data_IF_047080110987
#
_entry.id   IF_047080110987
#
_cell.length_a   1.000
_cell.length_b   1.000
_cell.length_c   1.000
_cell.angle_alpha   90.00
_cell.angle_beta   90.00
_cell.angle_gamma   90.00
#
_symmetry.space_group_name_H-M   'P 1'
#
loop_
_entity.id
_entity.type
_entity.pdbx_description
1 polymer ?
#
# COMPACT_ATOMS: atom_id res chain seq x y z
N UNK A 1 26.67 -26.25 8.80
CA UNK A 1 25.41 -25.43 8.33
C UNK A 1 24.49 -25.33 8.99
N UNK A 2 23.97 -24.77 10.07
CA UNK A 2 23.03 -25.18 10.83
C UNK A 2 22.03 -24.43 10.96
N UNK A 3 20.56 -25.01 10.67
CA UNK A 3 19.91 -24.51 11.97
C UNK A 3 19.23 -23.24 11.67
N UNK A 4 19.83 -22.18 10.73
CA UNK A 4 18.97 -20.69 10.36
C UNK A 4 17.73 -20.77 9.50
N UNK A 5 17.54 -21.89 9.04
CA UNK A 5 16.59 -22.26 7.74
C UNK A 5 15.59 -22.99 8.19
N UNK A 6 15.98 -23.57 9.20
CA UNK A 6 14.22 -24.54 9.81
C UNK A 6 12.88 -23.84 10.13
N UNK A 7 12.91 -22.53 9.96
CA UNK A 7 12.23 -21.98 10.56
C UNK A 7 11.32 -21.13 9.22
N UNK A 8 11.68 -20.89 7.84
CA UNK A 8 10.97 -21.19 6.89
C UNK A 8 10.06 -22.45 6.46
N UNK A 9 8.69 -21.94 6.37
CA UNK A 9 7.81 -22.75 5.63
C UNK A 9 7.47 -22.16 4.87
N UNK A 10 7.39 -23.05 3.29
CA UNK A 10 6.72 -22.78 2.23
C UNK A 10 5.30 -23.27 1.99
N UNK A 11 4.82 -22.70 1.35
CA UNK A 11 3.03 -23.33 0.80
C UNK A 11 3.04 -23.00 -0.57
N UNK A 12 2.75 -24.32 -1.57
CA UNK A 12 2.59 -23.53 -3.01
C UNK A 12 1.54 -23.78 -3.16
N UNK A 13 0.42 -22.96 -3.54
CA UNK A 13 -0.56 -22.44 -3.89
C UNK A 13 -0.56 -22.62 -5.50
N UNK A 14 -1.57 -23.91 -5.80
CA UNK A 14 -1.56 -24.46 -7.48
C UNK A 14 -3.01 -24.34 -7.58
N UNK A 15 -3.90 -23.56 -7.42
CA UNK A 15 -5.55 -22.83 -7.48
C UNK A 15 -6.02 -21.88 -7.42
N UNK A 16 -5.24 -20.74 -8.08
CA UNK A 16 -6.74 -19.72 -7.71
C UNK A 16 -7.27 -19.19 -9.13
N UNK A 17 -8.74 -20.09 -9.26
CA UNK A 17 -9.53 -19.31 -9.64
C UNK A 17 -9.75 -17.75 -8.97
N UNK A 18 -9.63 -16.48 -10.07
CA UNK A 18 -10.59 -15.57 -9.21
C UNK A 18 -11.09 -14.84 -9.80
N UNK A 19 -12.45 -14.65 -9.36
CA UNK A 19 -13.88 -13.70 -10.18
C UNK A 19 -12.90 -12.20 -10.59
N UNK A 20 -11.93 -11.82 -9.96
CA UNK A 20 -11.36 -9.84 -9.98
C UNK A 20 -11.33 -10.44 -11.07
N UNK A 21 -11.57 -8.81 -11.20
CA UNK A 21 -11.39 -8.18 -12.70
C UNK A 21 -10.28 -7.41 -12.62
N UNK A 22 -8.74 -8.47 -13.14
CA UNK A 22 -7.51 -7.68 -12.94
C UNK A 22 -7.36 -6.29 -13.76
N UNK A 23 -7.95 -6.39 -15.18
CA UNK A 23 -8.16 -4.86 -15.51
C UNK A 23 -8.41 -4.02 -14.86
N UNK A 24 -8.57 -3.92 -13.93
CA UNK A 24 -9.09 -2.80 -13.06
C UNK A 24 -7.76 -2.54 -12.54
N UNK A 25 -6.39 -3.44 -12.53
CA UNK A 25 -4.48 -3.26 -12.38
C UNK A 25 -3.99 -3.34 -13.16
N UNK A 26 -4.96 -2.89 -14.27
CA UNK A 26 -3.85 -3.41 -15.63
C UNK A 26 -3.03 -1.89 -16.20
N UNK A 27 -2.12 -2.02 -17.39
CA UNK A 27 -1.71 -0.72 -17.98
C UNK A 27 -1.65 0.59 -17.71
N UNK A 28 -3.27 0.36 -18.42
CA UNK A 28 -4.00 1.41 -18.64
C UNK A 28 -4.22 2.60 -17.41
N UNK A 29 -5.00 1.68 -16.10
CA UNK A 29 -4.83 2.32 -15.08
C UNK A 29 -3.61 2.57 -14.32
N UNK A 30 -2.57 1.92 -14.83
CA UNK A 30 -1.02 2.28 -13.95
C UNK A 30 -0.90 3.28 -14.73
N UNK A 31 -1.07 3.76 -15.96
CA UNK A 31 -0.73 4.94 -16.42
C UNK A 31 -1.26 6.20 -16.18
N UNK A 32 -2.36 6.13 -16.26
CA UNK A 32 -3.82 6.70 -15.73
C UNK A 32 -3.45 7.13 -13.87
N UNK A 33 -2.52 6.47 -13.16
CA UNK A 33 -2.17 6.74 -11.56
C UNK A 33 -0.79 7.18 -11.52
N UNK A 34 0.03 6.77 -12.59
CA UNK A 34 1.10 7.67 -12.61
C UNK A 34 0.92 9.19 -13.20
N UNK A 35 -0.10 9.26 -14.46
CA UNK A 35 -0.17 10.79 -14.28
C UNK A 35 -0.38 11.78 -13.60
N UNK A 36 -1.40 11.07 -12.45
CA UNK A 36 -1.54 11.82 -11.44
C UNK A 36 -0.41 11.81 -10.41
N UNK A 37 0.41 11.12 -9.80
CA UNK A 37 1.10 10.87 -9.40
C UNK A 37 2.68 12.14 -9.36
N UNK A 38 2.09 12.10 -11.03
CA UNK A 38 3.22 12.98 -12.07
C UNK A 38 3.41 14.35 -11.49
N UNK A 39 2.13 14.76 -10.94
CA UNK A 39 1.96 15.90 -11.17
C UNK A 39 1.87 16.84 -9.22
N UNK A 40 2.63 15.72 -8.91
CA UNK A 40 3.05 16.14 -7.15
C UNK A 40 4.41 16.52 -6.83
N UNK A 41 5.11 18.15 -6.42
CA UNK A 41 5.79 18.44 -6.53
C UNK A 41 7.21 17.21 -6.15
N UNK A 42 6.93 16.38 -5.16
CA UNK A 42 7.95 15.46 -4.86
C UNK A 42 8.33 14.52 -5.55
N UNK A 43 6.77 14.07 -6.75
CA UNK A 43 7.28 12.70 -7.31
C UNK A 43 8.79 12.51 -7.71
N UNK A 44 9.19 11.71 -7.07
CA UNK A 44 10.63 11.01 -8.53
C UNK A 44 10.41 9.59 -8.60
N UNK A 45 10.63 9.47 -9.64
CA UNK A 45 11.11 7.78 -9.95
C UNK A 45 12.00 7.19 -8.89
N UNK A 46 11.63 6.28 -8.48
CA UNK A 46 12.09 5.68 -7.63
C UNK A 46 13.10 4.26 -8.42
N UNK A 47 14.69 4.29 -8.03
CA UNK A 47 15.28 3.53 -8.73
C UNK A 47 14.97 2.13 -8.73
N UNK A 48 15.56 0.94 -9.83
CA UNK A 48 15.19 -0.20 -10.10
C UNK A 48 16.55 -0.52 -9.93
N UNK A 49 16.69 -1.24 -8.58
CA UNK A 49 18.47 -1.36 -8.12
C UNK A 49 19.26 -3.08 -8.93
N UNK A 50 20.07 -3.00 -9.79
CA UNK A 50 21.15 -3.87 -10.00
C UNK A 50 21.97 -4.42 -8.81
N UNK A 51 21.55 -5.82 -8.73
CA UNK A 51 22.72 -6.38 -7.46
C UNK A 51 23.37 -7.29 -8.06
N UNK A 52 24.61 -7.15 -8.78
CA UNK A 52 25.16 -8.25 -9.74
C UNK A 52 25.98 -8.85 -8.55
N UNK A 53 26.84 -8.58 -7.78
CA UNK A 53 27.53 -9.64 -6.94
C UNK A 53 26.20 -10.31 -6.05
N UNK A 54 25.13 -9.95 -5.68
CA UNK A 54 24.14 -11.00 -4.74
C UNK A 54 23.55 -12.13 -5.78
N UNK A 55 23.26 -11.57 -7.11
CA UNK A 55 23.23 -12.70 -8.43
C UNK A 55 24.46 -13.83 -8.82
N UNK A 56 25.86 -13.63 -8.93
CA UNK A 56 26.59 -14.02 -8.53
C UNK A 56 26.67 -15.18 -7.27
N UNK A 57 26.37 -14.47 -6.36
CA UNK A 57 26.56 -15.52 -4.78
C UNK A 57 25.57 -16.24 -5.12
N UNK A 58 24.08 -15.96 -5.37
CA UNK A 58 22.95 -17.17 -5.67
C UNK A 58 23.02 -18.09 -7.23
N UNK A 59 24.22 -17.97 -7.62
CA UNK A 59 24.04 -18.46 -9.07
C UNK A 59 22.71 -18.39 -10.10
N UNK A 60 22.70 -17.02 -9.88
CA UNK A 60 20.97 -17.20 -10.60
C UNK A 60 21.49 -15.40 -11.95
N UNK A 61 21.02 -15.49 -12.71
CA UNK A 61 21.28 -14.29 -14.30
C UNK A 61 20.87 -12.91 -13.63
N UNK A 62 20.15 -12.63 -13.23
CA UNK A 62 20.25 -11.17 -12.63
C UNK A 62 19.29 -10.91 -11.36
N UNK A 63 19.46 -10.17 -10.39
CA UNK A 63 18.83 -9.29 -9.59
C UNK A 63 18.25 -7.61 -9.38
N UNK A 64 17.25 -7.55 -9.06
CA UNK A 64 16.43 -6.38 -9.36
C UNK A 64 16.26 -6.14 -7.98
N UNK A 65 16.42 -4.57 -7.52
CA UNK A 65 14.99 -4.40 -6.28
C UNK A 65 14.46 -2.91 -6.58
N UNK A 66 13.16 -3.04 -6.56
CA UNK A 66 12.59 -1.75 -6.63
C UNK A 66 12.83 -0.69 -5.45
N UNK A 67 13.63 -0.11 -5.14
CA UNK A 67 14.23 0.63 -3.88
C UNK A 67 13.09 1.82 -3.74
N UNK A 68 11.76 1.91 -2.78
CA UNK A 68 10.94 2.72 -2.29
C UNK A 68 11.58 3.72 -1.19
N UNK A 69 12.59 3.60 -0.75
CA UNK A 69 12.82 4.35 0.64
C UNK A 69 13.35 6.00 0.30
N UNK A 70 12.77 6.21 -0.83
CA UNK A 70 13.08 7.72 -1.37
C UNK A 70 11.72 8.03 -1.69
N UNK A 71 10.65 7.36 -1.72
CA UNK A 71 9.26 7.66 -2.28
C UNK A 71 8.82 8.93 -1.63
N UNK A 72 8.15 10.24 -2.07
CA UNK A 72 7.71 11.23 -1.93
C UNK A 72 8.56 11.65 -0.10
N UNK A 73 9.49 11.38 0.28
CA UNK A 73 10.65 11.71 1.06
C UNK A 73 9.77 10.61 2.62
N UNK A 74 8.90 9.59 2.16
CA UNK A 74 8.20 9.19 3.50
C UNK A 74 9.33 8.13 3.56
N UNK A 75 9.44 7.48 3.20
CA UNK A 75 11.16 6.16 3.83
C UNK A 75 10.15 5.04 2.99
N UNK A 76 8.94 5.28 2.09
CA UNK A 76 8.20 3.95 2.57
C UNK A 76 6.99 4.41 0.95
N UNK A 77 6.27 3.43 0.41
CA UNK A 77 5.83 3.00 -0.67
C UNK A 77 3.83 3.78 -0.53
N UNK A 78 3.77 4.09 1.02
CA UNK A 78 2.73 3.61 1.16
C UNK A 78 1.77 5.18 0.59
N UNK A 79 2.60 6.12 0.82
CA UNK A 79 2.31 7.43 -0.15
C UNK A 79 1.48 7.35 -1.58
N UNK A 80 1.79 6.43 -2.42
CA UNK A 80 1.34 6.21 -3.33
C UNK A 80 -0.26 6.38 -3.15
N UNK A 81 -0.22 4.86 -2.69
CA UNK A 81 -1.81 4.29 -2.47
C UNK A 81 -2.64 5.62 -1.36
N UNK A 82 -1.97 6.07 -0.47
CA UNK A 82 -2.94 6.78 0.41
C UNK A 82 -3.56 8.30 -0.65
N UNK A 83 -2.24 8.75 -1.62
CA UNK A 83 -2.37 10.10 -2.01
C UNK A 83 -3.75 9.96 -3.29
N UNK A 84 -3.44 8.75 -3.43
CA UNK A 84 -4.50 8.43 -5.02
C UNK A 84 -5.84 8.08 -4.66
N UNK A 85 -5.85 7.52 -3.12
CA UNK A 85 -6.91 7.19 -2.67
C UNK A 85 -8.10 8.68 -2.49
N UNK A 86 -7.19 9.12 -1.69
CA UNK A 86 -7.55 10.28 -1.55
C UNK A 86 -7.97 11.48 -2.63
N UNK A 87 -7.00 11.29 -3.52
CA UNK A 87 -7.87 12.31 -4.91
C UNK A 87 -9.30 11.42 -5.54
N UNK A 88 -9.18 9.96 -5.37
CA UNK A 88 -10.80 9.40 -5.86
C UNK A 88 -11.46 10.12 -5.21
N UNK A 89 -11.51 10.21 -3.52
CA UNK A 89 -12.57 10.41 -2.71
C UNK A 89 -12.58 12.06 -2.91
N UNK A 90 -11.50 13.03 -2.49
CA UNK A 90 -12.00 14.24 -3.35
C UNK A 90 -12.86 14.72 -4.28
N UNK A 91 -12.21 13.92 -5.29
CA UNK A 91 -13.03 14.03 -6.25
C UNK A 91 -14.37 13.63 -6.47
N UNK A 92 -14.68 12.89 -5.64
CA UNK A 92 -15.97 11.91 -5.34
C UNK A 92 -16.89 13.12 -4.50
N UNK A 93 -16.57 13.71 -3.17
CA UNK A 93 -16.91 14.20 -2.45
C UNK A 93 -17.16 15.72 -3.29
N UNK A 94 -16.54 16.19 -4.18
CA UNK A 94 -16.62 17.85 -5.04
C UNK A 94 -17.61 17.48 -6.04
N UNK A 95 -18.30 15.88 -6.90
CA UNK A 95 -18.69 15.98 -7.54
C UNK A 95 -17.82 16.22 -9.00
N UNK A 96 -16.38 15.88 -9.12
CA UNK A 96 -15.23 16.02 -10.07
C UNK A 96 -15.47 14.29 -10.70
N UNK A 97 -14.92 14.63 -12.17
CA UNK A 97 -14.37 13.20 -12.55
C UNK A 97 -12.81 13.41 -12.67
N UNK A 98 -12.71 12.22 -12.13
CA UNK A 98 -10.98 11.92 -11.77
C UNK A 98 -9.94 11.57 -12.89
N UNK A 99 -10.94 11.18 -14.16
CA UNK A 99 -10.00 11.24 -15.31
C UNK A 99 -9.83 12.36 -15.80
N UNK A 100 -10.50 14.15 -15.66
CA UNK A 100 -10.37 15.00 -16.33
C UNK A 100 -9.91 15.92 -15.38
N UNK A 101 -9.80 15.82 -13.98
CA UNK A 101 -9.76 16.71 -13.13
C UNK A 101 -7.58 16.45 -13.25
N UNK A 102 -7.01 17.75 -13.10
CA UNK A 102 -5.78 17.55 -12.48
C UNK A 102 -5.82 17.99 -10.86
N UNK A 103 -4.56 17.80 -10.22
CA UNK A 103 -4.34 18.14 -9.15
C UNK A 103 -4.02 19.49 -8.83
N UNK A 104 -4.25 20.81 -9.82
CA UNK A 104 -4.48 21.79 -9.76
C UNK A 104 -5.99 22.51 -9.66
N UNK A 105 -6.31 21.66 -10.13
CA UNK A 105 -7.69 22.15 -10.52
C UNK A 105 -8.41 22.24 -9.41
N UNK A 106 -8.20 20.53 -8.72
CA UNK A 106 -8.57 20.36 -7.03
C UNK A 106 -8.08 21.16 -6.15
N UNK A 107 -6.72 21.56 -6.43
CA UNK A 107 -6.46 22.60 -4.93
C UNK A 107 -6.26 23.75 -5.42
N UNK A 108 -7.14 24.24 -6.15
CA UNK A 108 -7.84 25.54 -6.73
C UNK A 108 -8.05 26.20 -5.91
N UNK A 109 -8.43 27.96 -5.57
CA UNK A 109 -9.17 28.67 -4.48
C UNK A 109 -10.85 28.25 -4.56
N UNK A 110 -11.40 27.65 -5.69
CA UNK A 110 -12.68 27.36 -5.59
C UNK A 110 -13.10 26.41 -4.89
N UNK A 111 -12.09 25.24 -4.45
CA UNK A 111 -12.76 24.14 -3.61
C UNK A 111 -12.26 24.28 -1.96
N UNK A 112 -10.80 24.94 -2.13
CA UNK A 112 -10.06 25.06 -1.07
C UNK A 112 -10.98 25.33 1.04
N UNK A 113 -12.21 26.03 0.56
CA UNK A 113 -12.63 26.05 1.42
C UNK A 113 -13.26 24.65 2.24
N UNK A 114 -13.75 24.32 0.92
CA UNK A 114 -14.68 22.77 1.31
C UNK A 114 -13.62 21.81 1.64
N UNK A 115 -12.17 21.53 0.89
CA UNK A 115 -11.51 20.59 1.36
C UNK A 115 -10.88 20.56 3.05
N UNK A 116 -10.47 22.18 3.28
CA UNK A 116 -10.32 22.57 5.18
C UNK A 116 -11.76 21.78 5.92
N UNK A 117 -12.80 21.46 5.15
CA UNK A 117 -13.64 21.03 5.95
C UNK A 117 -13.56 19.76 6.05
N UNK A 118 -13.08 18.76 5.47
CA UNK A 118 -12.80 17.17 5.26
C UNK A 118 -11.78 16.84 5.61
N UNK A 119 -12.09 15.85 6.55
CA UNK A 119 -11.62 15.08 7.63
C UNK A 119 -11.25 13.91 7.33
N UNK A 120 -10.13 12.83 7.41
CA UNK A 120 -9.26 11.71 7.44
C UNK A 120 -9.79 11.26 8.78
N UNK A 121 -9.88 9.88 8.86
CA UNK A 121 -9.19 8.81 9.89
C UNK A 121 -9.27 7.60 9.57
N UNK A 122 -8.30 6.90 10.26
CA UNK A 122 -7.59 5.77 10.00
C UNK A 122 -6.64 5.41 11.31
N UNK A 123 -6.05 3.96 11.22
CA UNK A 123 -5.55 2.91 11.95
C UNK A 123 -4.59 2.49 11.11
N UNK A 124 -3.34 2.34 12.31
CA UNK A 124 -2.38 2.39 11.85
C UNK A 124 -1.67 1.71 12.46
N UNK A 125 0.27 1.07 12.42
CA UNK A 125 0.82 0.85 13.08
C UNK A 125 2.66 1.81 12.80
N UNK A 126 2.36 2.35 11.55
CA UNK A 126 3.42 3.70 10.58
C UNK A 126 2.92 4.31 9.37
N UNK A 127 3.57 2.95 8.43
CA UNK A 127 3.69 3.80 7.27
C UNK A 127 2.10 3.85 6.29
N UNK A 128 1.52 3.58 6.79
CA UNK A 128 0.02 3.94 6.07
C UNK A 128 0.00 5.27 6.57
N UNK A 129 -0.76 5.14 8.12
CA UNK A 129 -0.81 6.61 8.83
C UNK A 129 0.42 7.84 8.38
N UNK A 130 1.44 7.60 8.04
CA UNK A 130 2.50 8.62 7.46
C UNK A 130 1.74 8.64 5.95
N UNK A 131 1.50 7.90 5.23
CA UNK A 131 1.26 8.52 3.82
C UNK A 131 -0.44 9.10 3.78
N UNK A 132 -1.14 8.88 4.85
CA UNK A 132 -2.27 9.53 5.11
C UNK A 132 -2.07 10.95 5.48
N UNK A 133 -1.63 11.18 6.78
CA UNK A 133 -0.96 12.44 7.22
C UNK A 133 -0.28 13.35 6.32
N UNK A 134 0.48 12.93 5.20
CA UNK A 134 1.11 13.86 4.32
C UNK A 134 0.19 13.59 3.54
N UNK A 135 -0.49 13.06 2.92
CA UNK A 135 -1.38 13.27 1.55
C UNK A 135 -2.45 14.27 1.75
N UNK A 136 -3.14 14.11 3.29
CA UNK A 136 -3.90 15.73 3.93
C UNK A 136 -3.26 16.46 3.55
N UNK A 137 -2.11 16.71 3.86
CA UNK A 137 -1.00 18.25 3.69
C UNK A 137 -1.16 18.74 2.61
N UNK A 138 -0.99 17.64 1.54
CA UNK A 138 -0.81 17.85 -0.01
C UNK A 138 -2.08 18.02 -0.49
N UNK A 139 -3.45 18.20 0.23
CA UNK A 139 -5.09 18.10 -0.25
C UNK A 139 -5.50 19.90 0.69
N UNK A 140 -4.72 19.96 1.61
CA UNK A 140 -5.18 21.20 2.41
C UNK A 140 -6.42 20.21 3.59
N UNK A 141 -6.40 19.01 3.75
CA UNK A 141 -7.23 18.44 4.57
C UNK A 141 -6.61 17.93 6.54
N UNK A 142 -7.80 17.48 6.78
CA UNK A 142 -7.01 16.97 8.39
C UNK A 142 -6.88 15.48 8.32
N UNK A 143 -6.11 15.13 8.94
CA UNK A 143 -6.44 13.66 9.30
C UNK A 143 -6.24 13.31 10.63
N UNK A 144 -6.68 12.20 10.95
CA UNK A 144 -7.34 11.56 12.33
C UNK A 144 -6.31 10.42 12.29
N UNK A 145 -5.14 9.66 13.25
CA UNK A 145 -4.21 8.44 13.12
C UNK A 145 -4.52 7.86 14.19
N UNK A 146 -5.54 6.73 14.86
CA UNK A 146 -5.05 6.11 15.80
C UNK A 146 -4.34 5.13 15.35
N UNK A 147 -3.18 4.72 16.84
CA UNK A 147 -2.40 3.67 16.62
C UNK A 147 -2.47 2.75 17.51
N UNK A 148 -2.13 1.27 17.83
CA UNK A 148 -2.84 0.06 18.86
C UNK A 148 -1.48 0.68 19.92
N UNK A 149 -1.69 0.05 20.77
CA UNK A 149 -1.34 -0.18 22.41
C UNK A 149 0.15 -0.65 22.02
N UNK A 150 1.34 -0.09 22.48
CA UNK A 150 2.34 -0.59 22.54
C UNK A 150 3.86 -0.09 21.09
N UNK A 151 2.28 0.78 20.39
CA UNK A 151 3.54 1.71 19.30
C UNK A 151 4.74 2.86 20.04
N UNK A 152 5.43 2.25 19.01
CA UNK A 152 6.67 3.27 19.85
C UNK A 152 5.93 5.11 19.58
N UNK A 153 6.54 6.22 20.42
CA UNK A 153 5.80 7.07 20.21
C UNK A 153 6.79 8.19 19.14
N UNK A 154 8.04 7.36 18.61
CA UNK A 154 9.13 8.34 17.87
C UNK A 154 8.34 7.82 16.35
N UNK A 155 7.59 6.95 15.92
CA UNK A 155 6.08 6.22 15.32
C UNK A 155 5.38 7.36 14.95
N UNK A 156 4.37 8.00 16.00
CA UNK A 156 3.41 8.99 16.11
C UNK A 156 4.16 10.10 15.94
N UNK A 157 5.30 10.33 16.17
CA UNK A 157 5.80 11.51 15.84
C UNK A 157 6.23 11.81 14.12
N UNK A 158 6.63 10.56 13.56
CA UNK A 158 6.78 10.57 12.22
C UNK A 158 5.81 11.05 11.49
N UNK A 159 4.63 10.44 12.07
CA UNK A 159 3.39 10.70 11.22
C UNK A 159 3.00 11.83 11.46
N UNK A 160 3.28 12.80 12.84
CA UNK A 160 2.78 14.00 12.91
C UNK A 160 3.42 15.09 12.16
N UNK A 161 5.17 14.56 11.97
CA UNK A 161 5.98 15.73 11.28
C UNK A 161 5.27 15.49 9.86
N UNK A 162 4.79 15.02 8.95
CA UNK A 162 4.86 14.83 7.52
C UNK A 162 3.65 15.69 7.29
N UNK A 163 2.52 15.77 7.66
CA UNK A 163 1.04 16.81 7.73
C UNK A 163 0.45 17.26 8.89
N UNK A 164 -0.60 17.63 8.21
CA UNK A 164 -1.38 18.12 9.66
C UNK A 164 -2.73 17.10 9.97
N UNK A 165 -1.32 15.80 10.52
CA UNK A 165 -2.46 14.36 11.43
C UNK A 165 -2.38 14.72 12.63
N UNK A 166 -3.62 14.26 13.48
CA UNK A 166 -3.83 14.34 15.19
C UNK A 166 -3.58 12.94 15.15
N UNK A 167 -2.69 12.52 16.36
CA UNK A 167 -2.50 11.12 16.23
C UNK A 167 -2.25 10.67 17.43
N UNK A 168 -2.63 9.51 17.73
CA UNK A 168 -3.38 9.25 19.55
C UNK A 168 -3.10 7.67 19.33
N UNK A 169 -2.04 7.32 20.52
CA UNK A 169 -1.50 5.66 20.80
C UNK A 169 -2.61 5.42 21.34
N UNK A 170 -3.27 4.38 20.91
CA UNK A 170 -4.50 3.80 22.03
C UNK A 170 -4.00 2.79 23.18
N UNK A 171 -4.63 2.17 23.97
CA UNK A 171 -5.05 1.34 24.95
C UNK A 171 -5.23 -0.39 24.53
N UNK A 172 -5.32 -0.09 22.88
CA UNK A 172 -6.33 -1.36 22.26
C UNK A 172 -5.36 -1.80 21.25
N UNK A 173 -5.76 -3.58 21.05
CA UNK A 173 -5.25 -3.66 19.86
C UNK A 173 -5.31 -3.36 18.82
N UNK A 174 -4.61 -3.85 17.81
CA UNK A 174 -4.74 -3.03 16.20
C UNK A 174 -6.13 -3.62 15.80
N UNK A 175 -6.56 -4.85 15.98
CA UNK A 175 -8.52 -5.04 15.57
C UNK A 175 -8.91 -4.16 16.25
N UNK A 176 -9.12 -3.85 17.67
CA UNK A 176 -9.65 -2.90 17.98
C UNK A 176 -10.31 -1.64 17.71
N UNK A 177 -8.29 -1.48 17.56
CA UNK A 177 -8.21 0.18 17.06
C UNK A 177 -9.16 0.37 15.89
N UNK A 178 -8.81 -0.58 14.67
CA UNK A 178 -9.61 -0.13 13.71
C UNK A 178 -10.81 -0.04 14.30
N UNK A 179 -11.58 -1.01 15.09
CA UNK A 179 -12.79 -0.82 14.97
C UNK A 179 -13.12 0.21 15.65
N UNK A 180 -12.32 0.91 16.23
CA UNK A 180 -12.34 2.06 17.22
C UNK A 180 -12.30 3.43 15.99
N UNK A 181 -11.31 3.36 15.01
CA UNK A 181 -11.51 4.26 13.79
C UNK A 181 -12.45 4.28 13.21
N UNK A 182 -13.68 3.05 13.06
CA UNK A 182 -14.52 2.87 12.31
C UNK A 182 -15.97 3.62 13.25
N UNK A 183 -15.42 3.53 14.40
CA UNK A 183 -16.89 4.26 15.16
C UNK A 183 -16.37 6.18 15.29
N UNK A 184 -15.00 6.54 15.03
CA UNK A 184 -14.87 7.74 15.07
C UNK A 184 -15.54 8.10 14.12
N UNK A 185 -15.58 7.43 12.82
CA UNK A 185 -15.54 7.64 11.82
C UNK A 185 -17.11 7.89 11.56
N UNK A 186 -17.85 7.42 11.90
CA UNK A 186 -19.18 7.32 11.98
C UNK A 186 -20.35 8.50 13.04
N UNK A 187 -18.86 8.30 13.97
CA UNK A 187 -19.49 9.40 15.21
C UNK A 187 -18.90 11.14 14.62
N UNK A 188 -17.96 11.55 13.78
CA UNK A 188 -17.25 12.68 14.05
C UNK A 188 -17.90 13.35 12.10
N UNK A 189 -18.43 12.03 10.94
CA UNK A 189 -18.52 12.13 9.63
C UNK A 189 -17.18 12.41 9.41
N UNK A 190 -16.04 11.74 9.92
CA UNK A 190 -14.67 11.78 9.28
C UNK A 190 -14.65 10.47 8.27
N UNK A 191 -14.16 10.79 6.92
CA UNK A 191 -13.62 9.51 5.56
C UNK A 191 -12.66 9.12 6.47
N UNK A 192 -13.60 7.35 6.42
CA UNK A 192 -12.17 5.82 6.95
C UNK A 192 -11.31 5.61 5.62
N UNK A 193 -10.28 5.76 5.76
CA UNK A 193 -9.31 5.50 4.90
C UNK A 193 -8.15 4.97 5.54
N UNK A 194 -8.83 3.10 5.05
CA UNK A 194 -7.77 1.80 5.75
C UNK A 194 -7.29 1.34 4.51
N UNK A 195 -6.32 1.21 4.42
CA UNK A 195 -5.59 0.13 3.54
C UNK A 195 -5.90 -1.64 4.03
N UNK A 196 -7.12 -2.35 4.58
CA UNK A 196 -7.82 -3.74 4.49
C UNK A 196 -8.89 -3.39 4.09
N UNK A 197 -9.20 -4.43 3.28
CA UNK A 197 -10.44 -4.16 2.92
C UNK A 197 -11.75 -5.09 3.68
N UNK A 198 -13.28 -5.13 4.05
CA UNK A 198 -13.72 -6.02 4.77
C UNK A 198 -15.03 -5.52 3.85
N UNK A 199 -16.54 -6.74 4.16
CA UNK A 199 -17.55 -7.17 3.18
C UNK A 199 -17.65 -5.50 3.54
N UNK A 200 -18.40 -4.96 2.51
CA UNK A 200 -18.85 -3.28 2.22
C UNK A 200 -18.02 -2.23 2.59
N UNK A 201 -16.66 -2.46 2.72
CA UNK A 201 -15.36 -1.60 2.46
C UNK A 201 -14.40 -1.82 1.65
N UNK A 202 -14.66 -2.08 0.03
CA UNK A 202 -13.84 -2.48 -0.75
C UNK A 202 -13.46 -1.21 -1.82
N UNK A 203 -14.20 -0.26 -1.74
CA UNK A 203 -13.74 1.37 -2.94
C UNK A 203 -12.77 1.39 -2.78
N UNK A 204 -12.41 1.89 -1.13
CA UNK A 204 -11.17 2.97 -0.96
C UNK A 204 -10.13 1.95 -0.98
N UNK A 205 -10.03 0.55 -0.41
CA UNK A 205 -8.80 -0.05 -0.65
C UNK A 205 -8.55 -0.28 -2.24
N UNK A 206 -9.78 -0.41 -3.03
CA UNK A 206 -9.50 -0.79 -4.07
C UNK A 206 -8.41 0.35 -4.76
N UNK A 207 -9.36 1.88 -4.23
CA UNK A 207 -8.00 2.68 -4.78
C UNK A 207 -6.87 2.99 -4.04
N UNK A 208 -6.37 2.39 -3.06
CA UNK A 208 -5.11 3.09 -2.44
C UNK A 208 -4.57 1.46 -2.80
N UNK A 209 -4.71 0.14 -3.47
CA UNK A 209 -4.20 -0.79 -4.47
C UNK A 209 -3.50 -0.15 -5.79
N UNK A 210 -4.61 0.28 -6.44
CA UNK A 210 -4.63 1.31 -7.73
C UNK A 210 -3.21 2.22 -7.95
N UNK A 211 -3.68 3.20 -6.51
CA UNK A 211 -2.09 4.06 -5.87
C UNK A 211 -0.83 3.07 -6.37
N UNK A 212 -0.57 2.09 -5.62
CA UNK A 212 0.46 1.22 -5.95
C UNK A 212 0.78 0.64 -7.24
N UNK A 213 0.21 1.02 -8.39
CA UNK A 213 0.25 1.02 -9.39
C UNK A 213 1.11 1.43 -10.14
N UNK A 214 1.73 3.08 -9.91
CA UNK A 214 2.72 3.55 -10.55
C UNK A 214 4.42 2.76 -9.81
N UNK A 215 4.38 2.24 -8.84
CA UNK A 215 5.28 1.51 -8.54
C UNK A 215 5.64 0.01 -9.83
N UNK A 216 4.71 -0.68 -9.80
CA UNK A 216 4.92 -1.32 -10.62
C UNK A 216 5.16 -1.28 -12.19
N UNK A 217 4.42 0.04 -12.40
CA UNK A 217 4.45 0.63 -14.20
C UNK A 217 5.89 1.14 -14.19
N UNK A 218 6.45 1.18 -13.28
CA UNK A 218 7.82 1.93 -13.37
C UNK A 218 8.61 0.86 -13.33
N UNK A 219 8.48 -0.17 -12.74
CA UNK A 219 9.35 -1.45 -12.83
C UNK A 219 9.24 -2.17 -14.06
N UNK A 220 8.31 -2.08 -14.88
CA UNK A 220 8.04 -3.09 -16.02
C UNK A 220 8.70 -1.94 -17.39
N UNK A 221 8.35 -0.31 -17.04
CA UNK A 221 8.94 0.35 -17.69
C UNK A 221 10.93 0.26 -18.03
N UNK A 222 11.12 0.34 -16.86
CA UNK A 222 12.86 -0.22 -16.77
C UNK A 222 13.05 -1.63 -16.82
N UNK A 223 12.55 -2.88 -16.90
CA UNK A 223 12.77 -4.04 -17.74
C UNK A 223 12.39 -3.84 -18.65
N UNK A 224 11.57 -3.45 -19.72
CA UNK A 224 11.70 -2.95 -20.74
C UNK A 224 12.91 -2.35 -21.36
N UNK A 225 12.85 -1.33 -21.21
CA UNK A 225 14.29 -0.81 -21.75
C UNK A 225 15.33 -1.89 -21.78
N UNK A 226 16.24 -2.84 -20.43
CA UNK A 226 17.05 -3.53 -20.40
C UNK A 226 16.46 -4.77 -21.07
N UNK A 227 15.55 -5.15 -21.70
CA UNK A 227 15.05 -6.25 -22.07
C UNK A 227 15.13 -7.52 -21.44
N UNK A 228 14.46 -6.88 -20.01
CA UNK A 228 14.69 -8.41 -19.25
C UNK A 228 13.11 -8.87 -19.07
N UNK A 229 12.68 -10.21 -18.93
CA UNK A 229 11.77 -10.71 -18.38
C UNK A 229 11.47 -10.93 -16.98
N UNK A 230 11.16 -10.78 -16.20
CA UNK A 230 11.41 -11.65 -14.81
C UNK A 230 10.65 -12.86 -14.57
N UNK A 231 11.50 -13.81 -14.56
CA UNK A 231 10.93 -15.19 -14.07
C UNK A 231 10.13 -16.05 -12.72
N UNK A 232 11.08 -14.66 -11.50
CA UNK A 232 10.36 -14.50 -10.32
C UNK A 232 10.29 -13.05 -9.69
N UNK A 233 9.46 -13.17 -8.91
CA UNK A 233 9.13 -11.61 -8.55
C UNK A 233 8.88 -12.18 -6.55
N UNK A 234 9.44 -11.57 -5.79
CA UNK A 234 9.31 -11.81 -4.63
C UNK A 234 8.97 -10.05 -4.22
N UNK A 235 7.30 -10.50 -3.29
CA UNK A 235 6.66 -9.31 -2.56
C UNK A 235 6.53 -9.71 -1.32
N UNK A 236 6.94 -8.46 -0.08
CA UNK A 236 6.58 -8.80 1.01
C UNK A 236 5.30 -8.38 0.98
N UNK A 237 4.29 -8.99 2.38
CA UNK A 237 3.12 -8.66 2.59
C UNK A 237 2.96 -8.40 4.47
N UNK A 238 1.95 -7.72 4.75
CA UNK A 238 1.59 -7.22 5.86
C UNK A 238 0.08 -7.82 5.71
N UNK A 239 -0.87 -6.94 5.33
CA UNK A 239 -2.38 -7.23 4.80
C UNK A 239 -2.44 -7.58 3.77
N UNK A 240 -1.43 -7.63 2.57
CA UNK A 240 -2.00 -8.16 1.56
C UNK A 240 -2.41 -6.99 -0.07
N UNK A 241 -2.45 -5.59 0.32
CA UNK A 241 -3.00 -4.43 -0.47
C UNK A 241 -1.83 -4.60 -1.75
N UNK A 242 -0.48 -4.57 -1.07
CA UNK A 242 0.30 -4.15 -1.82
C UNK A 242 0.67 -5.30 -3.03
N UNK A 243 0.98 -6.67 -2.45
CA UNK A 243 1.40 -7.47 -3.09
C UNK A 243 0.61 -8.07 -4.23
N UNK A 244 -1.06 -7.85 -3.36
CA UNK A 244 -2.54 -8.56 -4.35
C UNK A 244 -2.05 -7.56 -5.56
N UNK A 245 -1.92 -5.91 -5.78
CA UNK A 245 -1.89 -5.15 -6.51
C UNK A 245 -1.25 -5.60 -7.70
N UNK A 246 0.32 -5.51 -7.56
CA UNK A 246 1.70 -5.90 -7.83
C UNK A 246 1.08 -7.15 -8.42
N UNK A 247 0.76 -8.22 -8.27
CA UNK A 247 0.94 -9.80 -8.81
C UNK A 247 -0.50 -9.31 -9.82
N UNK A 248 -1.85 -8.87 -9.51
CA UNK A 248 -2.89 -8.66 -10.55
C UNK A 248 -2.42 -7.88 -11.73
N UNK A 249 -1.55 -6.82 -11.87
CA UNK A 249 -0.57 -6.00 -12.74
C UNK A 249 -0.05 -6.75 -13.33
N UNK A 250 0.84 -7.52 -13.00
CA UNK A 250 2.24 -8.68 -13.40
C UNK A 250 1.06 -9.46 -14.54
N UNK A 251 0.69 -10.27 -13.74
CA UNK A 251 -0.73 -10.94 -14.38
C UNK A 251 -0.62 -10.75 -15.86
N UNK A 252 -1.77 -9.18 -15.41
CA UNK A 252 -1.94 -8.47 -16.61
C UNK A 252 -1.06 -8.05 -18.08
N UNK A 253 0.19 -7.63 -17.41
CA UNK A 253 1.30 -7.16 -18.68
C UNK A 253 1.69 -8.54 -19.05
N UNK A 254 2.25 -9.09 -18.09
CA UNK A 254 2.91 -10.15 -19.04
C UNK A 254 2.51 -11.74 -19.62
N UNK A 255 0.83 -11.76 -19.06
CA UNK A 255 -0.09 -12.72 -19.80
C UNK A 255 0.52 -13.93 -19.39
N UNK A 256 1.07 -14.64 -20.85
CA UNK A 256 1.15 -16.09 -20.99
C UNK A 256 3.13 -16.07 -20.50
N UNK A 257 3.94 -15.28 -20.21
CA UNK A 257 4.79 -14.84 -20.22
C UNK A 257 4.69 -14.20 -18.52
N UNK A 258 3.83 -15.14 -17.66
CA UNK A 258 3.87 -14.03 -15.93
C UNK A 258 4.89 -15.15 -15.48
N UNK A 259 5.73 -14.11 -14.63
CA UNK A 259 6.40 -14.70 -13.83
C UNK A 259 5.97 -15.62 -12.87
N UNK A 260 6.84 -16.06 -11.68
CA UNK A 260 6.10 -17.31 -10.40
C UNK A 260 6.98 -16.15 -9.09
N UNK A 261 5.17 -15.85 -8.44
CA UNK A 261 5.30 -14.69 -7.40
C UNK A 261 5.58 -15.57 -6.09
N UNK A 262 6.10 -15.13 -5.68
CA UNK A 262 6.97 -14.74 -4.23
C UNK A 262 6.23 -14.24 -3.05
N UNK A 263 5.34 -14.74 -2.31
CA UNK A 263 4.94 -13.35 -1.21
C UNK A 263 5.39 -13.93 0.28
N UNK A 264 6.55 -12.87 0.87
CA UNK A 264 6.89 -12.96 1.65
C UNK A 264 5.78 -12.46 2.88
N UNK A 265 6.53 -13.29 4.00
CA UNK A 265 5.50 -12.67 5.15
C UNK A 265 6.62 -12.94 6.53
N UNK A 266 6.39 -12.48 7.52
CA UNK A 266 7.08 -12.61 9.05
C UNK A 266 6.15 -14.14 9.44
N UNK A 267 7.29 -14.96 9.94
CA UNK A 267 6.10 -16.26 10.88
C UNK A 267 5.40 -15.90 11.85
N UNK A 268 5.13 -14.27 12.53
CA UNK A 268 4.21 -13.90 13.45
C UNK A 268 3.42 -12.83 12.85
N UNK A 269 3.80 -12.58 11.33
CA UNK A 269 2.30 -11.90 11.10
C UNK A 269 1.97 -12.59 9.56
N UNK A 270 1.50 -14.05 9.77
CA UNK A 270 1.20 -14.67 8.21
C UNK A 270 0.16 -15.35 7.96
N UNK A 271 -0.55 -14.09 7.75
CA UNK A 271 -1.89 -14.19 7.39
C UNK A 271 -2.14 -14.51 6.26
N UNK A 272 -1.66 -14.46 5.17
CA UNK A 272 -1.83 -14.61 3.95
C UNK A 272 -1.14 -16.07 3.55
N UNK A 273 -0.06 -16.58 4.59
CA UNK A 273 0.62 -17.75 4.67
C UNK A 273 -1.04 -19.08 4.97
N UNK A 274 -1.56 -18.76 5.94
CA UNK A 274 -2.77 -19.40 6.97
C UNK A 274 -3.93 -19.24 6.04
N UNK A 275 -4.31 -18.00 5.34
CA UNK A 275 -5.29 -17.96 4.66
C UNK A 275 -5.06 -19.17 3.74
N UNK A 276 -3.88 -19.60 2.41
CA UNK A 276 -3.68 -20.40 1.73
C UNK A 276 -4.01 -21.97 1.87
N UNK A 277 -3.44 -21.59 3.59
CA UNK A 277 -3.14 -22.77 4.14
C UNK A 277 -4.47 -24.22 4.21
N UNK A 278 -5.18 -23.07 4.83
CA UNK A 278 -6.39 -23.43 5.05
C UNK A 278 -7.37 -23.49 3.69
N UNK A 279 -7.37 -22.93 2.75
CA UNK A 279 -7.59 -23.35 1.34
C UNK A 279 -8.75 -22.87 0.76
N UNK A 280 -10.09 -22.18 2.01
CA UNK A 280 -11.17 -22.30 1.79
C UNK A 280 -11.95 -20.49 0.77
N UNK A 281 -10.74 -20.11 0.71
CA UNK A 281 -10.92 -18.80 -0.08
C UNK A 281 -11.66 -17.50 0.85
N UNK A 282 -11.25 -17.88 2.22
CA UNK A 282 -11.25 -16.22 3.21
C UNK A 282 -9.85 -15.73 3.38
N UNK A 283 -10.43 -14.78 3.80
CA UNK A 283 -9.09 -14.25 4.56
C UNK A 283 -8.98 -14.73 6.19
N UNK A 284 -8.08 -15.24 6.82
CA UNK A 284 -7.91 -14.95 8.31
C UNK A 284 -7.01 -14.09 8.64
N UNK A 285 -7.09 -13.45 10.34
CA UNK A 285 -6.03 -12.77 10.48
C UNK A 285 -5.16 -13.36 11.75
N UNK A 286 -4.45 -12.99 12.09
CA UNK A 286 -3.17 -13.44 12.90
C UNK A 286 -3.95 -12.50 13.99
N UNK A 287 -3.90 -13.09 14.94
CA UNK A 287 -4.53 -12.44 16.58
C UNK A 287 -2.99 -11.52 17.01
N UNK A 288 -3.62 -10.31 17.82
CA UNK A 288 -3.21 -9.15 17.80
C UNK A 288 -1.64 -9.27 18.69
N UNK A 289 -1.25 -10.19 19.31
CA UNK A 289 -0.08 -9.68 20.76
C UNK A 289 1.36 -10.15 19.33
N UNK A 290 1.32 -10.42 18.14
CA UNK A 290 1.93 -10.96 18.08
C UNK A 290 3.00 -10.02 16.80
N UNK A 291 2.01 -9.30 16.41
CA UNK A 291 2.57 -8.23 15.59
C UNK A 291 2.83 -6.95 16.27
N UNK A 292 2.87 -6.97 17.16
CA UNK A 292 3.93 -5.88 18.07
C UNK A 292 5.43 -6.12 18.03
N UNK A 293 5.98 -7.40 17.87
CA UNK A 293 7.17 -7.86 18.09
C UNK A 293 8.04 -7.87 16.60
N UNK A 294 7.17 -7.14 15.46
CA UNK A 294 7.69 -7.03 14.71
C UNK A 294 8.42 -5.97 14.39
N UNK A 295 7.90 -4.64 14.99
CA UNK A 295 8.27 -3.55 14.48
C UNK A 295 9.11 -3.11 15.91
N UNK A 296 10.10 -3.88 16.76
CA UNK A 296 11.03 -3.20 18.04
C UNK A 296 12.40 -3.01 17.58
N UNK A 297 12.64 -2.85 16.15
CA UNK A 297 13.83 -2.42 15.99
C UNK A 297 14.41 -1.49 14.75
#
# INVERSE_FOLDING_TARGET
MDSKFEKIKVLESSNSKTDLDIKLYGDEQAKSVLKFHKQIEEYKKTPLVCLPNLASKLNVGSIYVKDESRRFLLNAFKGLGGSYAMFRILCDELNLNPDTTSLNDLLSDKYRKRLEEIEFVTCTDGNHGRGVSWASGLFGCKAHVYMPYGTAEVRAEAIRKVGPAEVDITDLSYDDTVKYAIEMSKKHGWILIQDTSWDGYEKIPTWIIQGYLTMAYEITDELEKLNVIPTHIFLQAGVGSMAGGMIAYFVEHYKNKKPIFTIVESNVADCIYRSAEIGDGKSYSVGGELQQLLWQD
#
